data_IF_209489774379
#
_entry.id   IF_209489774379
#
_cell.length_a   1.000
_cell.length_b   1.000
_cell.length_c   1.000
_cell.angle_alpha   90.00
_cell.angle_beta   90.00
_cell.angle_gamma   90.00
#
_symmetry.space_group_name_H-M   'P 1'
#
loop_
_entity.id
_entity.type
_entity.pdbx_description
1 polymer ?
#
# COMPACT_ATOMS: atom_id res chain seq x y z
N UNK A 1 1.91 29.94 8.96
CA UNK A 1 1.67 29.43 10.11
C UNK A 1 0.18 30.14 10.53
N UNK A 2 -0.86 29.48 10.13
CA UNK A 2 -2.34 30.24 10.04
C UNK A 2 -3.26 29.69 11.24
N UNK A 3 -3.76 30.27 11.88
CA UNK A 3 -4.53 29.66 13.14
C UNK A 3 -5.66 29.17 12.58
N UNK A 4 -6.01 29.54 11.29
CA UNK A 4 -7.20 28.82 11.01
C UNK A 4 -7.24 27.16 9.81
N UNK A 5 -6.20 26.66 10.16
CA UNK A 5 -6.46 25.53 9.67
C UNK A 5 -6.59 24.21 10.43
N UNK A 6 -6.76 24.79 11.91
CA UNK A 6 -7.51 23.92 13.37
C UNK A 6 -9.00 23.67 12.62
N UNK A 7 -9.71 24.94 12.62
CA UNK A 7 -11.09 24.74 12.78
C UNK A 7 -11.39 24.06 11.93
N UNK A 8 -11.35 23.37 10.54
CA UNK A 8 -11.75 22.89 9.36
C UNK A 8 -12.02 21.34 9.04
N UNK A 9 -11.50 21.10 10.35
CA UNK A 9 -10.88 19.32 10.29
C UNK A 9 -10.40 18.69 9.43
N UNK A 10 -10.04 19.60 8.84
CA UNK A 10 -9.05 18.71 7.51
C UNK A 10 -7.70 18.70 8.11
N UNK A 11 -7.36 17.25 8.87
CA UNK A 11 -6.66 16.80 8.98
C UNK A 11 -5.58 17.09 7.87
N UNK A 12 -4.85 17.85 7.81
CA UNK A 12 -3.69 18.18 6.54
C UNK A 12 -2.68 17.04 6.66
N UNK A 13 -3.08 16.31 5.76
CA UNK A 13 -2.03 14.83 5.86
C UNK A 13 -0.53 15.39 5.78
N UNK A 14 0.24 14.67 6.66
CA UNK A 14 1.50 14.96 6.68
C UNK A 14 2.12 15.15 5.70
N UNK A 15 3.22 16.07 5.11
CA UNK A 15 4.22 16.64 3.95
C UNK A 15 4.89 15.05 3.41
N UNK A 16 4.38 14.90 1.92
CA UNK A 16 4.87 13.18 1.77
C UNK A 16 6.24 13.02 1.86
N UNK A 17 6.54 11.33 2.57
CA UNK A 17 7.71 10.96 2.57
C UNK A 17 7.65 10.13 1.40
N UNK A 18 7.57 11.29 0.48
CA UNK A 18 8.30 10.90 -0.94
C UNK A 18 9.01 9.34 -1.05
N UNK A 19 9.70 8.91 -0.20
CA UNK A 19 10.49 7.59 0.13
C UNK A 19 9.69 6.45 0.70
N UNK A 20 9.22 6.70 1.37
CA UNK A 20 8.42 6.11 1.95
C UNK A 20 8.07 4.32 1.51
N UNK A 21 7.30 4.75 0.47
CA UNK A 21 6.77 3.94 -1.01
C UNK A 21 7.92 2.91 -1.14
N UNK A 22 8.81 3.45 -1.45
CA UNK A 22 9.91 2.94 -2.33
C UNK A 22 11.25 2.37 -1.20
N UNK A 23 10.86 2.26 0.76
CA UNK A 23 11.71 2.02 1.52
C UNK A 23 11.42 0.62 1.47
N UNK A 24 9.80 0.33 1.02
CA UNK A 24 9.37 -1.70 0.72
C UNK A 24 10.32 -2.26 -0.57
N UNK A 25 10.44 -1.38 -1.64
CA UNK A 25 11.73 -2.09 -2.58
C UNK A 25 12.75 -2.56 -1.77
N UNK A 26 13.68 -1.62 -1.01
CA UNK A 26 15.09 -1.76 -0.65
C UNK A 26 14.60 -3.00 0.58
N UNK A 27 13.71 -3.00 1.39
CA UNK A 27 13.14 -3.78 2.28
C UNK A 27 13.01 -4.99 1.77
N UNK A 28 12.23 -5.67 1.36
CA UNK A 28 12.26 -6.44 0.34
C UNK A 28 13.28 -7.78 0.00
N UNK A 29 14.20 -7.31 -0.42
CA UNK A 29 15.33 -8.20 -0.30
C UNK A 29 15.24 -8.37 0.82
N UNK A 30 15.74 -7.53 1.48
CA UNK A 30 16.28 -7.56 3.70
C UNK A 30 15.34 -8.84 3.89
N UNK A 31 14.11 -8.78 3.93
CA UNK A 31 12.63 -9.44 4.63
C UNK A 31 12.90 -10.45 3.67
N UNK A 32 13.21 -11.10 1.80
CA UNK A 32 13.38 -12.06 1.64
C UNK A 32 14.61 -12.97 2.55
N UNK A 33 15.51 -12.35 2.29
CA UNK A 33 16.82 -12.81 2.73
C UNK A 33 16.74 -13.68 4.00
N UNK A 34 16.28 -12.45 5.48
CA UNK A 34 16.18 -13.04 6.75
C UNK A 34 14.78 -13.35 7.29
N UNK A 35 14.03 -14.07 6.19
CA UNK A 35 12.80 -14.11 6.78
C UNK A 35 12.09 -14.94 6.02
N UNK A 36 12.38 -14.83 4.83
CA UNK A 36 11.71 -15.93 3.59
C UNK A 36 10.48 -15.42 2.59
N UNK A 37 10.46 -14.32 2.96
CA UNK A 37 9.59 -13.53 2.33
C UNK A 37 10.04 -13.27 0.68
N UNK A 38 9.01 -14.42 0.09
CA UNK A 38 9.06 -14.20 -1.75
C UNK A 38 7.97 -13.17 -2.00
N UNK A 39 8.62 -11.66 -2.67
CA UNK A 39 7.28 -10.56 -3.24
C UNK A 39 6.33 -11.52 -4.19
N UNK A 40 5.17 -11.43 -3.96
CA UNK A 40 4.01 -11.91 -4.96
C UNK A 40 3.95 -11.27 -6.64
N UNK A 41 4.19 -10.13 -6.84
CA UNK A 41 4.49 -9.49 -8.15
C UNK A 41 2.87 -8.79 -7.94
N UNK A 42 2.24 -8.93 -6.56
CA UNK A 42 0.93 -8.13 -7.05
C UNK A 42 0.83 -7.39 -5.50
N UNK A 43 0.49 -6.25 -6.38
CA UNK A 43 0.50 -4.81 -4.98
C UNK A 43 -1.30 -3.88 -5.16
N UNK A 44 -1.60 -3.61 -4.63
CA UNK A 44 -2.52 -3.09 -4.74
C UNK A 44 -2.87 -1.89 -3.75
N UNK A 45 -3.74 -0.72 -4.48
CA UNK A 45 -3.90 0.23 -3.89
C UNK A 45 -5.04 0.60 -3.25
N UNK A 46 -5.87 0.80 -2.01
CA UNK A 46 -7.13 1.01 -1.68
C UNK A 46 -7.24 2.14 -1.75
N UNK A 47 -8.93 2.96 -2.21
CA UNK A 47 -9.32 4.10 -1.29
C UNK A 47 -11.03 4.16 -0.91
N UNK A 48 -11.08 4.82 -0.16
CA UNK A 48 -12.49 5.36 0.01
C UNK A 48 -13.03 4.90 -1.22
N UNK A 49 -14.28 4.79 -1.45
CA UNK A 49 -15.32 4.80 -2.78
C UNK A 49 -15.05 6.59 -3.27
N UNK A 50 -14.23 6.76 -4.46
CA UNK A 50 -14.07 8.06 -5.22
C UNK A 50 -15.38 8.21 -5.69
N UNK A 51 -15.23 9.68 -6.06
CA UNK A 51 -16.34 10.19 -7.03
C UNK A 51 -16.33 9.72 -8.00
N UNK A 52 -17.77 9.33 -9.03
CA UNK A 52 -18.35 8.95 -10.14
C UNK A 52 -17.06 9.49 -11.34
N UNK A 53 -16.58 8.76 -12.12
CA UNK A 53 -15.58 9.23 -13.00
C UNK A 53 -13.80 9.24 -12.18
N UNK A 54 -14.28 9.55 -11.08
CA UNK A 54 -12.17 9.63 -11.30
C UNK A 54 -11.65 8.53 -10.92
N UNK A 55 -12.57 7.76 -10.62
CA UNK A 55 -11.79 6.46 -10.23
C UNK A 55 -11.26 5.54 -12.13
N UNK A 56 -11.96 5.68 -12.93
CA UNK A 56 -11.92 5.66 -14.25
C UNK A 56 -10.41 6.46 -15.04
N UNK A 57 -10.83 7.98 -14.18
CA UNK A 57 -9.34 8.38 -14.81
C UNK A 57 -8.32 7.72 -14.23
N UNK A 58 -7.94 7.48 -13.00
CA UNK A 58 -7.13 7.48 -12.23
C UNK A 58 -6.25 5.78 -12.75
N UNK A 59 -7.13 5.07 -13.04
CA UNK A 59 -6.89 3.86 -13.66
C UNK A 59 -6.29 3.70 -14.97
N UNK A 60 -6.84 5.07 -16.10
CA UNK A 60 -6.11 5.95 -17.06
C UNK A 60 -4.81 5.84 -16.63
N UNK A 61 -4.68 6.86 -15.94
CA UNK A 61 -3.60 7.60 -15.34
C UNK A 61 -2.17 6.76 -15.13
N UNK A 62 -2.81 5.79 -14.25
CA UNK A 62 -1.63 4.71 -13.66
C UNK A 62 -1.04 3.83 -15.44
N UNK A 63 -2.23 3.17 -16.21
CA UNK A 63 -1.84 2.36 -17.28
C UNK A 63 -1.16 3.11 -18.12
N UNK A 64 -1.44 4.61 -18.21
CA UNK A 64 -0.56 5.20 -19.35
C UNK A 64 0.95 5.53 -18.50
N UNK A 65 0.99 5.96 -17.52
CA UNK A 65 2.51 5.81 -16.58
C UNK A 65 3.38 4.54 -17.13
N UNK A 66 2.49 3.53 -16.74
CA UNK A 66 2.85 1.96 -16.99
C UNK A 66 3.82 1.95 -18.50
N UNK A 67 2.20 2.40 -19.67
CA UNK A 67 3.19 2.43 -21.13
C UNK A 67 3.87 3.25 -20.89
N UNK A 68 4.19 4.47 -20.34
CA UNK A 68 5.52 5.41 -20.67
C UNK A 68 7.06 4.60 -20.06
N UNK A 69 6.61 3.85 -19.20
CA UNK A 69 7.65 2.48 -18.80
C UNK A 69 8.17 1.68 -19.62
N UNK A 70 7.52 1.49 -20.77
CA UNK A 70 7.86 0.21 -21.65
C UNK A 70 7.82 -1.08 -21.58
N UNK A 71 7.06 -1.29 -19.97
CA UNK A 71 6.89 -2.43 -19.83
C UNK A 71 5.69 -3.04 -20.03
N UNK A 72 5.87 -4.07 -20.70
CA UNK A 72 4.82 -5.03 -21.51
C UNK A 72 4.02 -5.94 -20.09
N UNK A 73 4.40 -5.90 -19.09
CA UNK A 73 4.13 -7.24 -18.06
C UNK A 73 2.97 -6.63 -16.85
N UNK A 74 2.98 -5.30 -16.69
CA UNK A 74 2.12 -5.19 -15.58
C UNK A 74 0.70 -4.70 -15.92
N UNK A 75 -0.27 -5.77 -15.25
CA UNK A 75 -1.45 -5.40 -15.84
C UNK A 75 -2.18 -4.47 -14.54
N UNK A 76 -3.77 -3.72 -15.24
CA UNK A 76 -4.16 -3.23 -14.19
C UNK A 76 -5.54 -4.21 -14.28
N UNK A 77 -5.99 -4.24 -12.63
CA UNK A 77 -6.95 -4.74 -12.42
C UNK A 77 -7.81 -3.64 -11.23
N UNK A 78 -8.93 -3.32 -11.88
CA UNK A 78 -9.73 -2.97 -10.57
C UNK A 78 -11.19 -3.77 -10.10
N UNK A 79 -11.00 -3.38 -8.82
CA UNK A 79 -12.15 -4.27 -8.08
C UNK A 79 -12.78 -3.67 -6.25
N UNK A 80 -14.02 -3.75 -6.85
CA UNK A 80 -14.99 -3.10 -5.14
C UNK A 80 -14.74 -4.06 -4.58
N UNK A 81 -14.63 -4.08 -3.00
CA UNK A 81 -14.46 -4.93 -2.04
C UNK A 81 -15.56 -5.29 -1.23
N UNK A 82 -15.86 -6.54 -0.41
CA UNK A 82 -17.43 -6.39 0.30
C UNK A 82 -18.08 -5.10 1.38
N UNK A 83 -16.73 -4.44 1.70
CA UNK A 83 -16.70 -3.26 2.31
C UNK A 83 -17.66 -2.06 1.40
N UNK A 84 -16.98 -2.18 0.47
CA UNK A 84 -17.24 -0.53 -0.98
C UNK A 84 -16.19 -0.30 -0.64
N UNK A 85 -14.93 -0.93 -0.40
CA UNK A 85 -13.46 0.48 -0.73
C UNK A 85 -13.06 0.09 -1.87
N UNK A 86 -12.66 1.01 -2.82
CA UNK A 86 -11.87 0.41 -4.46
C UNK A 86 -10.94 0.08 -4.32
N UNK A 87 -10.13 -1.22 -5.76
CA UNK A 87 -9.34 -1.44 -5.42
C UNK A 87 -8.76 -0.88 -6.97
N UNK A 88 -7.11 -0.65 -6.70
CA UNK A 88 -6.61 -0.64 -8.18
C UNK A 88 -5.38 -1.73 -8.13
N UNK A 89 -5.20 -2.88 -8.58
CA UNK A 89 -4.46 -3.92 -8.04
C UNK A 89 -3.51 -4.27 -9.66
N UNK A 90 -2.48 -3.75 -9.12
CA UNK A 90 -1.16 -4.23 -10.27
C UNK A 90 -0.90 -5.59 -9.88
N UNK A 91 -0.41 -6.31 -10.92
CA UNK A 91 -0.13 -7.57 -11.28
C UNK A 91 0.86 -7.63 -12.22
N UNK A 92 2.66 -8.24 -12.01
CA UNK A 92 3.37 -8.52 -12.86
C UNK A 92 4.88 -8.66 -12.04
N UNK A 93 6.08 -8.67 -12.64
CA UNK A 93 7.39 -9.00 -11.84
C UNK A 93 7.78 -7.95 -11.41
N UNK A 94 7.55 -6.40 -12.55
CA UNK A 94 8.31 -5.71 -11.68
C UNK A 94 7.86 -4.51 -10.68
N UNK A 95 8.41 -5.33 -9.25
CA UNK A 95 8.08 -4.93 -7.84
C UNK A 95 8.03 -3.35 -7.89
N UNK A 96 9.39 -2.55 -8.28
CA UNK A 96 9.68 -1.07 -8.57
C UNK A 96 8.98 -0.50 -9.39
N UNK A 97 8.11 -0.56 -10.44
CA UNK A 97 7.76 0.31 -11.44
C UNK A 97 5.95 0.08 -10.85
N UNK A 98 5.83 -1.46 -10.27
CA UNK A 98 4.29 -0.77 -10.06
C UNK A 98 4.39 0.26 -8.25
N UNK A 99 5.37 0.27 -7.49
CA UNK A 99 5.57 1.08 -6.44
C UNK A 99 5.22 2.51 -7.26
N UNK A 100 6.29 2.84 -8.36
CA UNK A 100 6.77 4.24 -9.20
C UNK A 100 4.95 4.63 -9.50
N UNK A 101 4.24 3.59 -10.23
CA UNK A 101 3.23 4.19 -10.80
C UNK A 101 2.22 4.16 -9.86
N UNK A 102 1.48 3.74 -8.32
CA UNK A 102 1.17 4.03 -7.33
C UNK A 102 1.46 4.68 -6.68
N UNK A 103 2.99 5.19 -6.85
CA UNK A 103 3.10 6.61 -6.04
C UNK A 103 2.83 7.86 -6.93
N UNK A 104 3.30 7.62 -8.30
CA UNK A 104 2.61 9.02 -9.24
C UNK A 104 1.31 9.46 -9.26
N UNK A 105 0.42 8.02 -9.02
CA UNK A 105 -1.03 8.04 -9.03
C UNK A 105 -1.51 8.64 -7.69
N UNK A 106 -0.99 8.42 -6.30
CA UNK A 106 -1.14 8.91 -5.12
C UNK A 106 -0.63 10.13 -5.10
N UNK A 107 0.10 10.69 -5.43
CA UNK A 107 0.72 12.11 -5.84
C UNK A 107 -0.39 12.71 -6.17
N UNK A 108 -0.49 12.71 -7.80
CA UNK A 108 -1.66 13.27 -8.17
C UNK A 108 -2.55 13.49 -7.53
N UNK A 109 -3.22 12.50 -6.79
CA UNK A 109 -4.58 12.39 -6.19
C UNK A 109 -4.56 13.68 -5.09
N UNK A 110 -3.50 13.50 -4.28
CA UNK A 110 -3.06 14.18 -2.84
C UNK A 110 -3.23 15.82 -3.58
N UNK A 111 -2.42 16.00 -4.39
CA UNK A 111 -2.69 17.42 -5.45
C UNK A 111 -3.88 18.10 -5.96
N UNK A 112 -4.63 16.92 -6.38
CA UNK A 112 -6.70 17.73 -6.78
C UNK A 112 -6.94 17.64 -5.17
N UNK A 113 -6.54 17.42 -4.15
CA UNK A 113 -7.52 17.68 -2.89
C UNK A 113 -8.13 16.51 -2.69
N UNK A 114 -7.95 15.22 -2.76
CA UNK A 114 -8.61 14.02 -3.01
C UNK A 114 -7.37 12.69 -1.95
N UNK A 115 -6.23 13.15 -1.12
CA UNK A 115 -5.88 12.91 -0.36
C UNK A 115 -6.14 11.93 0.68
N UNK A 116 -7.16 12.26 0.99
CA UNK A 116 -8.91 11.99 2.29
C UNK A 116 -9.04 10.63 1.78
N UNK A 117 -9.19 10.40 0.39
CA UNK A 117 -9.56 9.21 -0.13
C UNK A 117 -9.02 7.84 -0.14
N UNK A 118 -7.27 8.28 0.17
CA UNK A 118 -6.70 7.13 -0.09
C UNK A 118 -6.07 6.60 1.66
N UNK A 119 -6.51 5.47 1.13
CA UNK A 119 -6.26 4.58 2.70
C UNK A 119 -5.15 3.55 2.41
N UNK A 120 -4.62 2.75 1.98
CA UNK A 120 -3.40 2.00 2.15
C UNK A 120 -3.20 1.64 0.87
N UNK A 121 -1.58 1.07 1.17
CA UNK A 121 -1.17 0.24 -0.62
C UNK A 121 -1.05 -1.18 0.40
N UNK A 122 -1.38 -2.12 -0.07
CA UNK A 122 -1.01 -3.61 0.07
C UNK A 122 -0.05 -4.03 -1.08
N UNK A 123 0.88 -4.38 -0.12
CA UNK A 123 2.30 -5.39 -0.63
C UNK A 123 2.21 -7.12 -0.42
N UNK A 124 1.99 -7.86 -1.48
CA UNK A 124 1.54 -9.09 -1.45
C UNK A 124 3.17 -9.66 -1.73
N UNK A 125 2.85 -10.87 -0.27
CA UNK A 125 4.71 -11.61 -0.44
C UNK A 125 4.13 -12.97 0.24
N UNK A 126 4.77 -14.27 -0.08
CA UNK A 126 4.59 -15.16 0.50
C UNK A 126 5.35 -16.23 1.12
N UNK A 127 5.31 -16.63 2.32
CA UNK A 127 6.33 -17.25 3.05
C UNK A 127 5.73 -18.86 3.45
N UNK A 128 6.49 -20.09 3.16
CA UNK A 128 6.15 -20.84 3.56
C UNK A 128 4.54 -21.39 3.00
N UNK A 129 4.37 -21.00 1.57
CA UNK A 129 2.78 -20.95 1.16
C UNK A 129 1.22 -20.03 1.63
N UNK A 130 2.33 -19.47 2.72
CA UNK A 130 1.03 -18.62 3.45
C UNK A 130 1.09 -17.29 2.70
N UNK A 131 -0.32 -16.56 2.78
CA UNK A 131 0.07 -14.90 2.38
C UNK A 131 0.36 -14.14 3.06
N UNK A 132 1.43 -13.28 2.86
CA UNK A 132 2.03 -12.32 4.22
C UNK A 132 1.74 -10.77 3.07
N UNK A 133 1.14 -10.06 3.91
CA UNK A 133 0.53 -8.58 3.47
C UNK A 133 1.35 -7.57 4.23
N UNK A 134 2.23 -6.76 3.24
CA UNK A 134 2.85 -5.42 3.86
C UNK A 134 2.06 -4.07 3.91
N UNK A 135 1.35 -3.81 4.65
CA UNK A 135 0.21 -2.18 4.65
C UNK A 135 1.05 -1.19 4.83
N UNK A 136 0.87 -0.10 4.03
CA UNK A 136 1.35 1.26 3.80
C UNK A 136 0.03 1.68 4.09
N UNK A 137 0.36 2.74 5.24
CA UNK A 137 -1.30 3.71 5.53
C UNK A 137 -1.13 4.86 5.23
N UNK A 138 -1.77 5.76 4.11
CA UNK A 138 -1.24 6.96 4.03
C UNK A 138 -1.98 7.91 5.28
N UNK A 139 -2.77 7.53 6.19
CA UNK A 139 -2.50 8.33 7.27
C UNK A 139 -1.62 8.62 8.21
N UNK A 140 -0.72 7.27 8.61
CA UNK A 140 0.09 6.85 9.14
C UNK A 140 1.70 7.41 8.73
N UNK A 141 1.87 6.93 7.67
CA UNK A 141 2.66 7.54 6.71
C UNK A 141 4.14 6.10 6.74
N UNK A 142 3.18 5.10 7.67
CA UNK A 142 4.00 3.92 7.88
C UNK A 142 3.31 2.33 7.39
N UNK A 143 4.37 1.34 7.99
CA UNK A 143 3.98 0.51 7.33
C UNK A 143 3.59 -0.82 8.48
N UNK A 144 2.78 -1.91 8.39
CA UNK A 144 2.65 -2.89 9.29
C UNK A 144 2.37 -4.24 8.11
N UNK A 145 2.73 -5.45 8.97
CA UNK A 145 2.66 -6.88 8.25
C UNK A 145 1.28 -6.81 8.58
N UNK A 146 0.98 -7.81 7.77
CA UNK A 146 -0.49 -8.45 8.15
C UNK A 146 -0.30 -9.78 7.68
N UNK A 147 -0.79 -10.92 8.36
CA UNK A 147 -0.92 -12.11 8.13
C UNK A 147 -1.87 -12.78 8.36
N UNK A 148 -3.05 -13.44 7.90
CA UNK A 148 -4.32 -14.02 7.56
C UNK A 148 -4.24 -15.49 8.13
N UNK A 149 -4.60 -16.25 9.14
CA UNK A 149 -4.13 -17.52 9.52
C UNK A 149 -5.73 -17.92 9.22
N UNK A 150 -6.04 -18.82 8.93
CA UNK A 150 -8.34 -19.37 9.15
C UNK A 150 -8.68 -18.37 8.68
N UNK A 151 -10.14 -18.58 9.42
CA UNK A 151 -11.35 -17.52 9.77
C UNK A 151 -10.89 -16.09 10.31
N UNK A 152 -10.62 -15.27 9.94
CA UNK A 152 -10.55 -13.64 10.61
C UNK A 152 -9.89 -13.95 11.80
N UNK A 153 -8.53 -14.49 12.17
CA UNK A 153 -7.70 -14.97 12.84
C UNK A 153 -6.34 -14.56 12.16
N UNK A 154 -5.16 -14.14 12.82
CA UNK A 154 -3.99 -13.42 12.67
C UNK A 154 -3.13 -13.76 13.26
N UNK A 155 -1.52 -13.68 12.85
CA UNK A 155 -0.83 -14.47 13.25
C UNK A 155 0.25 -13.27 14.02
N UNK A 156 -0.22 -13.52 14.96
CA UNK A 156 0.85 -11.60 15.56
C UNK A 156 1.71 -11.48 16.18
N UNK A 157 2.26 -13.29 15.99
CA UNK A 157 3.40 -13.68 16.69
C UNK A 157 4.59 -12.95 15.13
N UNK A 158 4.24 -13.81 14.63
CA UNK A 158 4.65 -13.46 13.46
C UNK A 158 4.79 -12.27 12.39
N UNK A 159 4.22 -11.48 12.28
CA UNK A 159 3.66 -10.55 12.55
C UNK A 159 4.73 -9.01 13.37
N UNK A 160 4.86 -9.28 14.53
CA UNK A 160 5.96 -9.03 15.45
C UNK A 160 7.14 -9.27 15.30
N UNK A 161 7.59 -10.38 14.47
CA UNK A 161 8.90 -10.88 14.16
C UNK A 161 9.25 -10.21 13.10
N UNK A 162 8.36 -10.43 11.90
CA UNK A 162 8.71 -9.57 11.00
C UNK A 162 8.93 -7.99 10.78
N UNK A 163 7.83 -7.41 11.78
CA UNK A 163 7.95 -5.86 12.06
C UNK A 163 9.77 -5.84 12.86
N UNK A 164 9.74 -6.52 13.71
CA UNK A 164 11.57 -6.42 13.86
C UNK A 164 12.93 -6.62 13.10
N UNK A 165 12.41 -7.60 11.98
CA UNK A 165 13.23 -8.17 10.63
C UNK A 165 13.24 -6.73 9.71
N UNK A 166 11.67 -6.40 9.76
CA UNK A 166 11.73 -4.95 8.98
C UNK A 166 12.70 -3.73 9.21
N UNK A 167 12.57 -3.38 10.53
CA UNK A 167 13.30 -2.19 11.41
C UNK A 167 14.44 -1.77 10.73
N UNK A 168 15.41 -2.86 11.09
CA UNK A 168 17.20 -2.83 10.40
C UNK A 168 17.45 -2.62 8.54
N UNK A 169 16.54 -3.26 8.15
CA UNK A 169 16.33 -2.53 6.50
C UNK A 169 15.56 -1.42 6.20
N UNK A 170 15.28 -0.70 6.43
CA UNK A 170 15.64 0.86 7.05
C UNK A 170 13.43 1.23 6.49
N UNK A 171 13.04 -0.08 6.86
CA UNK A 171 11.24 0.40 6.42
C UNK A 171 10.63 1.11 7.51
N UNK A 172 10.11 2.04 7.44
CA UNK A 172 9.10 3.01 8.56
C UNK A 172 8.04 2.11 8.99
N UNK A 173 8.68 1.20 9.81
CA UNK A 173 7.47 0.31 11.02
C UNK A 173 6.38 1.35 11.40
N UNK A 174 5.03 0.68 11.74
CA UNK A 174 4.31 1.41 12.33
C UNK A 174 4.06 1.40 13.81
N UNK A 175 4.46 2.05 15.09
CA UNK A 175 5.17 1.62 16.38
C UNK A 175 3.64 1.46 17.28
N UNK A 176 2.79 2.01 16.83
CA UNK A 176 1.34 1.45 17.48
C UNK A 176 0.51 0.52 17.03
N UNK A 177 0.54 -0.27 17.89
CA UNK A 177 0.03 -2.15 17.30
C UNK A 177 -1.27 -1.51 16.95
N UNK A 178 -1.99 -0.70 17.98
CA UNK A 178 -3.45 -0.15 17.94
C UNK A 178 -4.14 -0.14 16.34
N UNK A 179 -2.82 0.41 15.68
CA UNK A 179 -2.99 1.13 14.01
C UNK A 179 -2.94 0.47 12.86
N UNK A 180 -2.56 -1.01 13.58
CA UNK A 180 -2.30 -2.33 12.88
C UNK A 180 -3.82 -2.81 12.45
N UNK A 181 -4.30 -2.20 11.56
CA UNK A 181 -5.69 -2.98 11.41
C UNK A 181 -5.61 -3.94 10.01
N UNK A 182 -6.57 -4.82 11.00
CA UNK A 182 -6.83 -5.99 9.97
C UNK A 182 -7.65 -5.87 8.82
N UNK A 183 -7.28 -6.03 7.70
CA UNK A 183 -7.41 -6.15 6.45
C UNK A 183 -8.03 -7.06 5.92
N UNK A 184 -9.02 -7.56 5.88
CA UNK A 184 -9.91 -8.89 5.77
C UNK A 184 -10.13 -8.71 3.96
N UNK A 185 -9.94 -10.10 3.37
CA UNK A 185 -10.71 -10.33 2.11
C UNK A 185 -9.56 -9.61 1.18
N UNK A 186 -8.41 -8.99 1.34
CA UNK A 186 -7.45 -8.34 0.40
C UNK A 186 -7.33 -8.69 -1.07
N UNK A 187 -7.56 -7.95 -1.92
CA UNK A 187 -7.80 -8.57 -3.05
C UNK A 187 -6.68 -9.39 -4.14
N UNK A 188 -5.22 -8.66 -3.32
CA UNK A 188 -4.07 -8.90 -3.79
C UNK A 188 -3.97 -9.88 -4.05
#
# INVERSE_FOLDING_TARGET
>A
MGFLDSLLGRTKLPPSKEDALFAMSTAAVGLEASAGLQPAGRVGIVFKRLPPGRFDQLKQEIVDLLKLQGEGSLTVEDKTDDLGFEWLILDGADFQNAIAALHSAATSLMEDGLGDLLLAVAFKFTQNSRPVYWLYSYKQGNFYPFLPIGDHQRDNAEELRLSALAKPEGLPVEPQLERWYALWGIPV
#
